data_IF_241948711635
#
_entry.id   IF_241948711635
#
_cell.length_a   1.000
_cell.length_b   1.000
_cell.length_c   1.000
_cell.angle_alpha   90.00
_cell.angle_beta   90.00
_cell.angle_gamma   90.00
#
_symmetry.space_group_name_H-M   'P 1'
#
loop_
_entity.id
_entity.type
_entity.pdbx_description
1 polymer ?
#
# COMPACT_ATOMS: atom_id res chain seq x y z
N UNK A 1 0.52 -8.94 -26.25
CA UNK A 1 0.89 -8.62 -24.83
C UNK A 1 0.52 -10.05 -24.39
N UNK A 2 1.06 -10.35 -23.02
CA UNK A 2 0.31 -11.45 -22.32
C UNK A 2 0.22 -10.29 -20.66
N UNK A 3 -0.95 -10.99 -19.77
CA UNK A 3 -1.30 -10.52 -18.84
C UNK A 3 -1.28 -11.64 -17.63
N UNK A 4 -1.34 -11.37 -16.69
CA UNK A 4 -1.29 -12.04 -15.52
C UNK A 4 -2.15 -11.85 -14.10
N UNK A 5 -3.36 -12.34 -14.18
CA UNK A 5 -4.26 -11.63 -13.28
C UNK A 5 -4.52 -12.53 -12.40
N UNK A 6 -4.09 -11.82 -11.17
CA UNK A 6 -4.13 -12.58 -9.50
C UNK A 6 -5.70 -12.14 -8.83
N UNK A 7 -6.23 -12.94 -8.31
CA UNK A 7 -7.67 -12.89 -7.84
C UNK A 7 -7.50 -12.88 -6.26
N UNK A 8 -7.61 -12.09 -5.51
CA UNK A 8 -7.48 -12.14 -3.76
C UNK A 8 -8.82 -12.37 -3.39
N UNK A 9 -9.54 -12.15 -4.08
CA UNK A 9 -11.35 -12.20 -3.08
C UNK A 9 -11.53 -10.08 -2.91
N UNK A 10 -12.48 -9.79 -2.24
CA UNK A 10 -12.97 -8.30 -2.36
C UNK A 10 -13.94 -8.15 -3.19
N UNK A 11 -14.62 -7.44 -3.09
CA UNK A 11 -15.75 -6.91 -3.50
C UNK A 11 -15.87 -6.72 -5.11
N UNK A 12 -14.56 -6.57 -5.67
CA UNK A 12 -14.26 -6.89 -7.24
C UNK A 12 -14.87 -8.13 -7.55
N UNK A 13 -14.58 -8.77 -6.86
CA UNK A 13 -15.43 -10.73 -7.04
C UNK A 13 -16.28 -11.20 -6.33
N UNK A 14 -17.52 -9.96 -5.91
CA UNK A 14 -18.13 -9.95 -5.13
C UNK A 14 -19.35 -10.21 -5.49
N UNK A 15 -20.65 -10.84 -4.83
CA UNK A 15 -21.63 -10.80 -5.09
C UNK A 15 -22.66 -10.06 -4.62
N UNK A 16 -23.73 -9.64 -4.31
CA UNK A 16 -24.59 -9.09 -3.39
C UNK A 16 -25.56 -10.14 -3.63
N UNK A 17 -25.64 -10.87 -2.32
CA UNK A 17 -26.85 -11.73 -1.65
C UNK A 17 -27.46 -11.16 -0.61
N UNK A 18 -28.87 -11.09 -0.98
CA UNK A 18 -29.69 -9.97 -0.54
C UNK A 18 -29.33 -8.42 0.23
N UNK A 19 -28.91 -8.52 1.59
CA UNK A 19 -27.95 -7.36 2.08
C UNK A 19 -26.38 -7.24 2.28
N UNK A 20 -25.96 -9.08 2.30
CA UNK A 20 -25.07 -8.76 2.20
C UNK A 20 -23.57 -9.11 1.27
N UNK A 21 -22.88 -8.59 1.21
CA UNK A 21 -21.50 -8.42 -0.10
C UNK A 21 -20.87 -9.89 0.49
N UNK A 22 -20.65 -10.63 -0.24
CA UNK A 22 -19.80 -12.15 -0.09
C UNK A 22 -19.15 -12.25 -1.42
N UNK A 23 -17.84 -13.21 -0.58
CA UNK A 23 -16.97 -13.34 -1.86
C UNK A 23 -17.74 -15.02 -2.78
N UNK A 24 -17.56 -14.65 -4.17
CA UNK A 24 -18.45 -15.96 -4.64
C UNK A 24 -17.13 -16.24 -5.53
N UNK A 25 -16.15 -17.52 -5.18
CA UNK A 25 -15.25 -18.15 -4.93
C UNK A 25 -15.50 -18.87 -6.69
N UNK A 26 -17.21 -19.09 -7.07
CA UNK A 26 -17.49 -20.03 -8.02
C UNK A 26 -17.43 -18.53 -9.81
N UNK A 27 -16.63 -16.99 -9.60
CA UNK A 27 -16.88 -16.44 -10.46
C UNK A 27 -15.99 -15.19 -10.69
N UNK A 28 -14.51 -15.48 -10.30
CA UNK A 28 -13.68 -14.59 -9.72
C UNK A 28 -13.18 -13.89 -11.20
N UNK A 29 -13.98 -14.34 -12.05
CA UNK A 29 -13.91 -14.18 -13.73
C UNK A 29 -14.34 -12.13 -14.56
N UNK A 30 -15.95 -12.22 -13.74
CA UNK A 30 -17.15 -11.66 -13.76
C UNK A 30 -16.38 -10.14 -14.43
N UNK A 31 -14.96 -9.45 -13.76
CA UNK A 31 -14.76 -8.42 -14.31
C UNK A 31 -14.18 -8.65 -15.46
N UNK A 32 -13.00 -9.60 -15.86
CA UNK A 32 -12.40 -9.97 -17.11
C UNK A 32 -13.49 -10.22 -18.08
N UNK A 33 -14.48 -10.58 -18.14
CA UNK A 33 -15.65 -10.70 -18.76
C UNK A 33 -16.66 -9.25 -19.23
N UNK A 34 -16.94 -8.82 -17.97
CA UNK A 34 -17.12 -7.22 -17.98
C UNK A 34 -16.49 -6.46 -18.90
N UNK A 35 -15.42 -6.47 -18.68
CA UNK A 35 -14.34 -5.60 -19.38
C UNK A 35 -14.41 -5.93 -21.03
N UNK A 36 -14.45 -7.31 -21.20
CA UNK A 36 -14.35 -8.06 -22.26
C UNK A 36 -15.71 -7.76 -23.14
N UNK A 37 -16.67 -7.00 -22.83
CA UNK A 37 -17.91 -6.85 -23.32
C UNK A 37 -17.94 -5.07 -23.12
N UNK A 38 -17.41 -4.74 -22.56
CA UNK A 38 -17.25 -3.05 -22.63
C UNK A 38 -16.34 -2.22 -23.41
N UNK A 39 -14.81 -3.01 -24.02
CA UNK A 39 -13.94 -2.50 -24.37
C UNK A 39 -13.15 -3.63 -25.54
N UNK A 40 -13.61 -4.95 -24.93
CA UNK A 40 -12.90 -5.60 -25.91
C UNK A 40 -11.77 -6.64 -25.45
N UNK A 41 -11.28 -7.57 -25.68
CA UNK A 41 -9.40 -7.74 -25.00
C UNK A 41 -8.36 -8.15 -26.28
N UNK A 42 -7.69 -7.37 -26.34
CA UNK A 42 -6.60 -7.14 -27.39
C UNK A 42 -5.35 -7.89 -26.86
N UNK A 43 -5.45 -8.59 -26.16
CA UNK A 43 -4.29 -9.29 -24.72
C UNK A 43 -4.74 -11.04 -24.52
N UNK A 44 -3.53 -11.51 -24.33
CA UNK A 44 -3.51 -12.69 -23.87
C UNK A 44 -3.54 -12.74 -22.22
N UNK A 45 -4.80 -13.58 -21.82
CA UNK A 45 -4.23 -13.29 -19.84
C UNK A 45 -4.20 -15.34 -19.64
N UNK A 46 -3.03 -15.03 -18.36
CA UNK A 46 -3.70 -16.11 -17.43
C UNK A 46 -3.90 -15.55 -16.11
N UNK A 47 -4.26 -16.46 -15.08
CA UNK A 47 -5.21 -16.35 -13.96
C UNK A 47 -4.28 -17.05 -12.35
N UNK A 48 -4.85 -16.75 -11.95
CA UNK A 48 -4.29 -17.03 -10.53
C UNK A 48 -4.86 -16.74 -9.31
N UNK A 49 -5.25 -17.36 -8.28
CA UNK A 49 -5.74 -17.23 -7.05
C UNK A 49 -4.87 -17.85 -5.78
N UNK A 50 -4.25 -16.47 -5.45
CA UNK A 50 -3.14 -16.76 -4.37
C UNK A 50 -4.13 -17.22 -2.85
N UNK A 51 -5.41 -16.41 -2.83
CA UNK A 51 -6.26 -16.56 -1.87
C UNK A 51 -7.84 -15.86 -2.05
N UNK A 52 -8.47 -16.43 -1.51
CA UNK A 52 -9.71 -15.71 -1.67
C UNK A 52 -10.62 -15.08 -0.04
N UNK A 53 -10.43 -14.04 0.08
CA UNK A 53 -11.16 -13.13 1.47
C UNK A 53 -11.52 -11.93 1.43
N UNK A 54 -12.13 -11.97 2.35
CA UNK A 54 -12.78 -10.24 2.13
C UNK A 54 -11.65 -9.57 3.29
N UNK A 55 -11.17 -8.47 2.23
CA UNK A 55 -9.78 -7.48 2.79
C UNK A 55 -9.65 -7.29 4.24
N UNK A 56 -10.68 -6.87 5.10
CA UNK A 56 -10.96 -7.29 6.31
C UNK A 56 -10.27 -8.06 7.21
N UNK A 57 -10.50 -9.21 6.43
CA UNK A 57 -9.92 -10.55 7.82
C UNK A 57 -8.41 -10.87 7.01
N UNK A 58 -7.63 -9.47 6.19
CA UNK A 58 -6.38 -10.32 5.64
C UNK A 58 -5.39 -9.74 6.60
N UNK A 59 -4.60 -11.11 6.63
CA UNK A 59 -3.65 -11.46 8.15
C UNK A 59 -2.00 -11.56 7.05
N UNK A 60 -0.85 -11.24 8.27
CA UNK A 60 0.21 -11.74 7.60
C UNK A 60 0.49 -13.10 6.23
N UNK A 61 -0.62 -14.02 6.72
CA UNK A 61 -0.28 -15.37 5.40
C UNK A 61 -0.61 -14.58 4.37
N UNK A 62 -1.80 -14.25 4.33
CA UNK A 62 -2.31 -13.32 3.22
C UNK A 62 -1.55 -12.62 2.12
N UNK A 63 -0.81 -11.79 3.13
CA UNK A 63 -0.10 -10.93 2.12
C UNK A 63 1.33 -12.06 2.03
N UNK A 64 1.94 -12.91 2.86
CA UNK A 64 2.95 -13.34 2.20
C UNK A 64 2.70 -14.10 1.04
N UNK A 65 1.46 -14.74 1.17
CA UNK A 65 0.85 -16.10 -0.02
C UNK A 65 0.58 -14.81 -1.34
N UNK A 66 0.16 -13.75 -1.33
CA UNK A 66 0.28 -12.79 -2.49
C UNK A 66 1.38 -12.50 -3.10
N UNK A 67 2.61 -12.05 -2.18
CA UNK A 67 4.24 -11.59 -2.11
C UNK A 67 4.52 -12.81 -3.17
N UNK A 68 4.76 -13.94 -2.42
CA UNK A 68 5.09 -15.56 -2.80
C UNK A 68 4.98 -15.29 -4.69
N UNK A 69 3.62 -15.62 -4.79
CA UNK A 69 2.87 -15.65 -6.05
C UNK A 69 3.10 -14.66 -6.91
N UNK A 70 3.53 -13.37 -6.97
CA UNK A 70 3.94 -12.30 -7.49
C UNK A 70 5.10 -12.50 -7.67
N UNK A 71 5.83 -12.58 -6.83
CA UNK A 71 7.70 -13.02 -7.16
C UNK A 71 7.67 -14.41 -7.75
N UNK A 72 6.99 -15.47 -7.85
CA UNK A 72 7.28 -16.53 -8.32
C UNK A 72 6.97 -16.04 -9.94
N UNK A 73 5.93 -15.65 -10.29
CA UNK A 73 5.51 -15.00 -11.64
C UNK A 73 6.07 -13.62 -12.33
N UNK A 74 6.71 -12.72 -11.86
CA UNK A 74 6.96 -11.87 -12.33
C UNK A 74 8.08 -11.81 -13.13
N UNK A 75 9.07 -12.97 -13.57
CA UNK A 75 10.18 -13.36 -14.45
C UNK A 75 9.25 -14.54 -15.43
N UNK A 76 8.55 -14.75 -15.38
CA UNK A 76 7.85 -15.92 -16.85
C UNK A 76 7.15 -15.24 -17.47
N UNK A 77 7.62 -13.83 -18.32
CA UNK A 77 7.82 -13.08 -19.46
C UNK A 77 5.65 -12.88 -19.46
N UNK A 78 5.45 -12.23 -18.45
CA UNK A 78 4.19 -11.56 -18.50
C UNK A 78 4.79 -10.05 -18.80
N UNK A 79 3.96 -9.17 -19.77
CA UNK A 79 3.80 -7.73 -19.75
C UNK A 79 3.42 -7.17 -18.79
N UNK A 80 2.30 -7.61 -18.04
CA UNK A 80 2.33 -7.45 -16.21
C UNK A 80 1.90 -8.17 -15.56
N UNK A 81 1.64 -7.87 -13.99
CA UNK A 81 0.29 -8.61 -13.60
C UNK A 81 -0.68 -7.45 -12.85
N UNK A 82 -1.96 -8.07 -13.10
CA UNK A 82 -3.30 -7.11 -12.27
C UNK A 82 -3.27 -7.75 -11.19
N UNK A 83 -3.53 -7.34 -9.95
CA UNK A 83 -3.78 -8.10 -8.71
C UNK A 83 -5.41 -7.45 -8.02
N UNK A 84 -6.37 -8.39 -8.15
CA UNK A 84 -7.64 -7.69 -7.84
C UNK A 84 -7.57 -7.82 -6.18
N UNK A 85 -8.35 -6.32 -5.60
CA UNK A 85 -8.40 -6.37 -4.25
C UNK A 85 -9.35 -5.95 -3.51
N UNK A 86 -10.01 -6.14 -1.98
CA UNK A 86 -10.52 -5.35 -1.36
C UNK A 86 -9.79 -3.98 -0.73
N UNK A 87 -10.97 -3.49 -1.11
CA UNK A 87 -10.31 -1.54 -0.58
C UNK A 87 -9.78 -1.69 0.86
N UNK A 88 -10.32 -2.47 1.56
CA UNK A 88 -10.03 -1.94 2.67
C UNK A 88 -8.50 -1.80 3.34
N UNK A 89 -8.08 -3.04 2.81
CA UNK A 89 -6.38 -3.01 3.18
C UNK A 89 -5.85 -3.09 1.78
N UNK A 90 -6.24 -2.40 0.69
CA UNK A 90 -5.38 -2.34 -0.60
C UNK A 90 -4.07 -1.78 -0.36
N UNK A 91 -3.67 -0.73 0.43
CA UNK A 91 -2.36 -0.13 0.81
C UNK A 91 -1.79 -0.62 1.54
N UNK A 92 -1.81 -1.76 2.38
CA UNK A 92 -0.82 -2.72 2.69
C UNK A 92 -0.52 -3.86 1.99
N UNK A 93 -1.41 -4.63 0.83
CA UNK A 93 -0.77 -5.08 -0.17
C UNK A 93 0.18 -4.93 -1.08
N UNK A 94 -0.56 -3.18 -1.93
CA UNK A 94 0.04 -2.79 -2.40
C UNK A 94 1.68 -2.51 -2.07
N UNK A 95 1.87 -1.89 -0.76
CA UNK A 95 2.71 -2.05 -0.46
C UNK A 95 4.01 -2.89 0.25
N UNK A 96 3.10 -3.75 0.39
CA UNK A 96 3.88 -5.60 0.68
C UNK A 96 4.62 -5.90 -0.52
N UNK A 97 3.62 -5.94 -1.85
CA UNK A 97 3.85 -6.47 -3.10
C UNK A 97 5.37 -5.32 -3.80
N UNK A 98 5.11 -3.98 -3.62
CA UNK A 98 6.06 -2.95 -3.98
C UNK A 98 7.40 -4.10 -3.44
N UNK A 99 7.42 -3.89 -1.84
CA UNK A 99 8.42 -3.88 -1.26
C UNK A 99 9.36 -5.24 -1.75
N UNK A 100 8.62 -6.33 -2.27
CA UNK A 100 8.90 -7.46 -2.27
C UNK A 100 9.58 -7.34 -3.84
N UNK A 101 9.28 -6.69 -4.92
CA UNK A 101 9.50 -6.79 -5.91
C UNK A 101 10.45 -5.55 -6.58
N UNK A 102 10.65 -4.60 -5.81
CA UNK A 102 11.66 -3.03 -6.21
C UNK A 102 11.29 -2.92 -7.16
N UNK A 103 11.73 -1.92 -8.00
CA UNK A 103 11.74 -1.35 -9.58
C UNK A 103 11.47 -2.56 -10.61
N UNK A 104 11.17 -3.85 -10.26
CA UNK A 104 10.62 -4.73 -11.29
C UNK A 104 10.19 -4.25 -12.86
N UNK A 105 10.99 -4.68 -13.86
CA UNK A 105 10.78 -4.60 -15.08
C UNK A 105 8.97 -4.91 -15.63
N UNK A 106 8.79 -6.00 -15.12
CA UNK A 106 7.90 -6.36 -15.78
C UNK A 106 6.41 -5.22 -14.23
N UNK A 107 5.50 -4.45 -14.63
CA UNK A 107 4.77 -3.48 -13.74
C UNK A 107 3.64 -4.70 -13.10
N UNK A 108 3.65 -4.37 -11.93
CA UNK A 108 2.53 -5.17 -10.88
C UNK A 108 1.17 -3.52 -10.64
N UNK A 109 0.06 -3.73 -11.46
CA UNK A 109 -1.01 -3.25 -10.84
C UNK A 109 -2.22 -3.82 -9.96
N UNK A 110 -2.47 -2.81 -8.69
CA UNK A 110 -3.38 -3.30 -8.27
C UNK A 110 -4.53 -2.79 -8.32
N UNK A 111 -5.73 -3.02 -8.37
CA UNK A 111 -7.52 -2.72 -8.71
C UNK A 111 -8.18 -3.42 -7.49
N UNK A 112 -8.76 -2.30 -7.12
CA UNK A 112 -10.09 -2.36 -6.16
C UNK A 112 -11.70 -1.92 -6.86
N UNK A 113 -12.34 -2.07 -5.61
CA UNK A 113 -13.70 -1.41 -5.84
C UNK A 113 -14.49 -1.10 -4.87
N UNK A 114 -15.23 -0.12 -4.40
CA UNK A 114 -16.14 0.08 -3.38
C UNK A 114 -17.35 -0.47 -3.26
N UNK A 115 -17.32 -0.98 -5.22
CA UNK A 115 -19.01 -1.52 -5.07
C UNK A 115 -19.41 -2.52 -6.12
N UNK A 116 -20.08 -3.80 -6.21
CA UNK A 116 -19.68 -5.10 -6.89
C UNK A 116 -19.70 -4.27 -8.09
N UNK A 117 -19.29 -4.91 -9.34
CA UNK A 117 -19.26 -4.63 -10.76
C UNK A 117 -20.51 -4.75 -11.45
N UNK A 118 -21.89 -5.22 -10.88
CA UNK A 118 -23.36 -5.18 -11.39
C UNK A 118 -23.64 -3.59 -10.52
N UNK A 119 -23.30 -3.04 -9.71
CA UNK A 119 -23.67 -1.73 -9.13
C UNK A 119 -23.12 -0.67 -10.25
N UNK A 120 -24.05 0.33 -10.13
CA UNK A 120 -24.20 1.37 -11.40
C UNK A 120 -22.69 2.54 -10.81
N UNK A 121 -22.88 2.69 -9.81
CA UNK A 121 -21.26 3.52 -8.94
C UNK A 121 -20.17 2.76 -9.00
N UNK A 122 -19.91 1.72 -9.44
CA UNK A 122 -18.87 0.49 -9.79
C UNK A 122 -18.09 1.37 -10.42
N UNK A 123 -16.48 1.57 -9.98
CA UNK A 123 -14.86 1.76 -10.46
C UNK A 123 -14.41 1.35 -11.21
N UNK A 124 -14.44 -0.44 -10.74
CA UNK A 124 -14.17 -1.43 -11.29
C UNK A 124 -13.42 -1.50 -12.43
N UNK A 125 -14.25 -1.51 -13.87
CA UNK A 125 -14.17 -1.04 -15.13
C UNK A 125 -12.98 -0.14 -15.45
N UNK A 126 -13.22 1.05 -14.84
CA UNK A 126 -12.52 2.19 -15.04
C UNK A 126 -10.96 2.05 -15.09
N UNK A 127 -10.85 1.04 -13.28
CA UNK A 127 -9.58 0.97 -12.48
C UNK A 127 -9.15 -0.69 -13.34
N UNK A 128 -9.61 -1.50 -13.97
CA UNK A 128 -9.17 -2.07 -14.41
C UNK A 128 -8.91 -1.49 -15.97
N UNK A 129 -9.70 -0.82 -16.74
CA UNK A 129 -8.90 -0.08 -17.76
C UNK A 129 -7.48 0.81 -17.94
N UNK A 130 -7.45 1.35 -16.68
CA UNK A 130 -6.13 2.11 -16.27
C UNK A 130 -5.17 0.75 -16.20
N UNK A 131 -5.25 0.21 -15.53
CA UNK A 131 -4.48 -1.03 -14.98
C UNK A 131 -3.92 -1.44 -16.45
N UNK A 132 -4.60 -1.59 -17.23
CA UNK A 132 -4.23 -2.28 -18.94
C UNK A 132 -3.42 -1.70 -19.10
N UNK A 133 -4.06 -0.18 -19.60
CA UNK A 133 -3.53 1.04 -20.28
C UNK A 133 -2.07 1.22 -19.90
N UNK A 134 -1.97 0.95 -18.22
CA UNK A 134 -0.60 0.76 -17.57
C UNK A 134 0.30 0.42 -18.66
N UNK A 135 0.15 -0.94 -18.48
CA UNK A 135 0.82 -2.06 -18.38
C UNK A 135 0.88 -2.18 -20.61
N UNK A 136 0.20 -1.93 -20.82
CA UNK A 136 0.70 -1.67 -22.88
C UNK A 136 1.59 -0.37 -22.75
N UNK A 137 1.29 1.14 -21.42
CA UNK A 137 2.60 1.93 -22.07
C UNK A 137 3.94 1.50 -21.30
N UNK A 138 4.24 0.64 -20.28
CA UNK A 138 4.76 0.73 -19.23
C UNK A 138 6.10 1.08 -19.67
N UNK A 139 6.66 0.82 -20.57
CA UNK A 139 7.90 0.73 -21.52
C UNK A 139 8.19 2.17 -21.84
N UNK A 140 7.76 2.59 -22.48
CA UNK A 140 7.16 4.11 -23.00
C UNK A 140 7.06 4.86 -21.52
N UNK A 141 6.94 4.82 -20.53
CA UNK A 141 6.58 5.15 -19.39
C UNK A 141 7.98 5.56 -18.34
N UNK A 142 8.72 4.25 -18.71
CA UNK A 142 9.55 3.66 -17.47
C UNK A 142 8.52 3.55 -16.06
N UNK A 143 7.59 2.67 -16.71
CA UNK A 143 6.73 2.13 -15.38
C UNK A 143 7.41 0.65 -15.06
N UNK A 144 8.05 1.16 -13.62
CA UNK A 144 8.73 -0.16 -13.01
C UNK A 144 8.34 0.84 -11.69
N UNK A 145 8.08 -1.36 -11.35
CA UNK A 145 7.46 -2.00 -9.36
C UNK A 145 5.86 -1.63 -9.81
N UNK A 146 5.77 -1.73 -8.92
CA UNK A 146 4.07 -1.78 -8.54
C UNK A 146 3.18 -0.61 -8.29
N UNK A 147 1.94 -0.75 -8.83
CA UNK A 147 1.31 0.66 -8.86
C UNK A 147 -0.27 0.05 -8.72
N UNK A 148 -1.00 1.23 -8.34
CA UNK A 148 -2.58 1.04 -7.98
C UNK A 148 -3.18 2.54 -9.13
N UNK A 149 -4.49 1.49 -10.00
CA UNK A 149 -4.90 2.23 -10.65
C UNK A 149 -6.52 2.79 -10.01
N UNK A 150 -6.85 3.56 -9.55
CA UNK A 150 -8.29 4.35 -8.94
C UNK A 150 -8.24 5.44 -9.75
N UNK A 151 -9.63 5.08 -9.60
CA UNK A 151 -11.06 6.31 -10.50
C UNK A 151 -11.79 6.62 -8.93
N UNK A 152 -11.11 8.32 -9.21
CA UNK A 152 -11.56 8.97 -7.64
C UNK A 152 -13.12 9.51 -7.82
N UNK A 153 -14.14 10.02 -7.36
CA UNK A 153 -14.91 11.36 -7.07
C UNK A 153 -15.09 11.77 -7.77
N UNK A 154 -14.22 12.59 -8.64
CA UNK A 154 -13.98 13.51 -9.61
C UNK A 154 -13.74 12.57 -11.56
N UNK A 155 -14.19 11.80 -10.61
CA UNK A 155 -14.14 10.94 -12.45
C UNK A 155 -12.57 10.80 -12.90
N UNK A 156 -11.54 11.06 -12.43
CA UNK A 156 -10.54 11.02 -12.68
C UNK A 156 -9.59 10.03 -12.37
N UNK A 157 -9.28 9.11 -12.88
CA UNK A 157 -8.77 7.75 -13.37
C UNK A 157 -7.44 7.96 -12.95
N UNK A 158 -6.62 7.88 -11.48
CA UNK A 158 -5.08 8.16 -11.37
C UNK A 158 -4.05 6.54 -11.07
N UNK A 159 -3.20 6.60 -11.87
CA UNK A 159 -1.65 5.45 -11.46
C UNK A 159 -1.44 5.93 -10.36
N UNK A 160 -0.95 5.23 -9.20
CA UNK A 160 -0.50 6.01 -7.69
C UNK A 160 0.80 4.97 -7.88
N UNK A 161 2.02 5.71 -7.21
CA UNK A 161 2.94 4.54 -6.38
C UNK A 161 1.95 3.38 -5.45
N UNK A 162 2.24 2.40 -5.59
CA UNK A 162 1.88 1.62 -4.40
C UNK A 162 2.77 2.22 -2.97
N UNK A 163 3.60 2.43 -3.29
CA UNK A 163 4.44 2.46 -1.88
C UNK A 163 3.91 4.40 -1.05
N UNK A 164 3.08 5.08 -2.07
CA UNK A 164 2.69 6.24 -1.42
C UNK A 164 0.78 6.40 -0.85
N UNK A 165 0.23 5.41 -1.11
CA UNK A 165 -0.76 5.31 -0.56
C UNK A 165 -1.24 5.82 0.91
N UNK A 166 -1.97 6.26 1.52
CA UNK A 166 -2.78 6.64 2.32
C UNK A 166 -3.63 5.74 3.14
N UNK A 167 -3.94 5.73 4.69
CA UNK A 167 -5.14 5.09 4.72
C UNK A 167 -6.01 5.42 4.03
N UNK A 168 -7.54 4.17 3.54
CA UNK A 168 -8.37 4.43 3.05
C UNK A 168 -9.50 5.11 3.89
N UNK A 169 -10.46 6.51 4.03
CA UNK A 169 -11.03 7.11 4.96
C UNK A 169 -12.14 6.89 4.75
N UNK A 170 -13.44 6.30 5.84
CA UNK A 170 -14.40 6.34 6.08
C UNK A 170 -15.51 7.17 5.58
N UNK A 171 -16.76 6.83 4.64
CA UNK A 171 -17.33 7.57 3.87
C UNK A 171 -16.83 8.60 2.98
N UNK A 172 -16.16 8.15 2.27
CA UNK A 172 -15.23 8.50 0.85
C UNK A 172 -14.79 7.32 -0.09
N UNK A 173 -15.26 7.62 -1.47
CA UNK A 173 -14.19 6.53 -2.80
C UNK A 173 -12.72 6.94 -2.67
N UNK A 174 -12.35 8.01 -2.01
CA UNK A 174 -11.28 8.40 -2.61
C UNK A 174 -10.06 7.68 -2.25
N UNK A 175 -8.94 7.46 -3.03
CA UNK A 175 -7.76 7.00 -2.87
C UNK A 175 -6.57 8.63 -2.74
N UNK A 176 -6.08 8.49 -1.36
CA UNK A 176 -5.24 9.16 -0.88
C UNK A 176 -3.90 9.08 -1.31
N UNK A 177 -2.88 10.20 -1.45
CA UNK A 177 -1.36 9.84 -1.43
C UNK A 177 -0.58 10.51 -0.60
N UNK A 178 0.64 10.11 0.15
CA UNK A 178 1.48 11.51 0.32
C UNK A 178 1.91 12.52 -0.46
N UNK A 179 1.01 13.85 -0.30
CA UNK A 179 1.52 14.92 -0.96
C UNK A 179 0.61 14.58 -2.70
N UNK A 180 -0.66 14.55 -2.40
CA UNK A 180 -1.72 14.01 -3.67
C UNK A 180 -0.57 13.30 -5.02
N UNK A 181 0.52 12.86 -3.96
CA UNK A 181 1.27 12.61 -5.67
C UNK A 181 0.98 11.49 -6.48
N UNK A 182 0.71 11.36 -7.77
CA UNK A 182 0.00 10.22 -8.47
C UNK A 182 1.17 10.26 -9.76
N UNK A 183 1.08 8.79 -10.38
CA UNK A 183 2.57 8.29 -11.37
C UNK A 183 1.83 9.39 -12.85
N UNK A 184 0.57 8.71 -12.87
CA UNK A 184 0.31 9.15 -14.38
C UNK A 184 -1.60 9.17 -14.39
N UNK A 185 -1.95 10.31 -15.19
CA UNK A 185 -3.74 10.30 -15.70
C UNK A 185 -3.31 9.44 -16.64
N UNK A 186 -5.08 8.78 -16.75
CA UNK A 186 -5.68 8.18 -17.83
C UNK A 186 -6.58 8.85 -18.17
N UNK A 187 -6.51 8.42 -19.63
CA UNK A 187 -7.29 9.41 -20.41
C UNK A 187 -7.74 8.05 -21.43
N UNK A 188 -8.54 7.12 -21.53
CA UNK A 188 -9.27 6.03 -22.14
C UNK A 188 -8.22 5.02 -22.05
N UNK A 189 -7.58 5.12 -23.40
CA UNK A 189 -6.08 4.30 -23.24
C UNK A 189 -4.83 4.53 -23.43
N UNK A 190 -5.05 6.06 -23.41
CA UNK A 190 -3.53 6.95 -23.11
C UNK A 190 -3.62 7.14 -21.86
N UNK A 191 -2.36 7.52 -21.44
CA UNK A 191 -1.27 7.69 -19.91
C UNK A 191 -0.86 8.94 -20.08
N UNK A 192 -0.94 9.65 -19.10
CA UNK A 192 0.05 11.17 -19.10
C UNK A 192 0.53 11.09 -18.00
N UNK A 193 1.76 10.75 -17.79
CA UNK A 193 2.53 11.23 -16.69
C UNK A 193 2.72 12.07 -16.31
N UNK A 194 2.71 12.06 -14.94
CA UNK A 194 2.86 13.29 -14.08
C UNK A 194 4.12 14.09 -14.11
N UNK A 195 4.28 15.13 -14.72
CA UNK A 195 5.86 16.28 -14.77
C UNK A 195 6.52 16.44 -13.51
N UNK A 196 5.46 16.13 -12.75
CA UNK A 196 6.03 16.66 -11.72
C UNK A 196 6.71 15.93 -10.39
N UNK A 197 6.06 14.65 -10.74
CA UNK A 197 6.40 13.57 -9.83
C UNK A 197 7.61 13.09 -9.72
N UNK A 198 8.81 13.19 -8.73
CA UNK A 198 10.16 13.06 -8.47
C UNK A 198 10.47 11.82 -7.41
N UNK A 199 10.74 10.39 -8.36
CA UNK A 199 11.19 9.57 -8.51
C UNK A 199 12.36 9.47 -7.39
N UNK A 200 12.55 8.20 -6.56
CA UNK A 200 13.72 8.22 -6.13
C UNK A 200 13.96 6.69 -6.05
N UNK A 201 15.45 6.74 -7.00
CA UNK A 201 15.98 5.24 -6.98
C UNK A 201 16.10 4.31 -5.67
N UNK A 202 15.96 3.04 -6.02
CA UNK A 202 16.23 2.17 -5.00
C UNK A 202 17.94 1.86 -4.04
N UNK A 203 18.01 2.25 -3.01
CA UNK A 203 19.22 2.21 -2.79
C UNK A 203 19.06 0.85 -1.78
N UNK A 204 18.10 0.02 -1.29
CA UNK A 204 17.89 -1.21 -1.06
C UNK A 204 17.52 -2.14 -1.65
N UNK A 205 18.47 -4.12 -1.49
CA UNK A 205 17.54 -4.70 -2.26
C UNK A 205 15.83 -4.67 -1.92
N UNK A 206 15.23 -5.88 -2.64
CA UNK A 206 13.48 -6.30 -2.89
C UNK A 206 13.70 -7.05 -1.28
N UNK A 207 12.83 -6.96 -0.69
CA UNK A 207 12.46 -8.01 0.87
C UNK A 207 11.58 -9.20 0.35
N UNK A 208 12.24 -10.18 0.75
CA UNK A 208 11.89 -11.48 0.25
C UNK A 208 10.82 -11.91 0.92
N UNK A 209 9.24 -12.27 0.91
CA UNK A 209 8.08 -12.53 1.82
C UNK A 209 8.45 -13.65 2.41
N UNK A 210 9.45 -15.17 2.35
CA UNK A 210 9.79 -15.68 2.75
C UNK A 210 9.78 -15.45 4.35
N UNK A 211 9.52 -14.34 4.79
CA UNK A 211 10.04 -15.08 6.27
C UNK A 211 8.73 -13.77 6.94
N UNK A 212 7.77 -13.52 6.45
CA UNK A 212 6.81 -12.66 7.18
C UNK A 212 5.69 -13.80 7.53
N UNK A 213 5.79 -13.82 8.96
CA UNK A 213 4.68 -14.25 10.26
C UNK A 213 3.91 -13.54 10.59
N UNK A 214 3.16 -13.48 11.46
CA UNK A 214 2.71 -13.21 12.38
C UNK A 214 3.20 -12.51 13.67
N UNK A 215 4.09 -12.93 14.05
CA UNK A 215 5.01 -12.61 15.40
C UNK A 215 5.93 -11.86 14.70
N UNK A 216 6.35 -11.34 13.46
CA UNK A 216 7.26 -10.62 13.23
C UNK A 216 7.72 -9.23 14.49
N UNK A 217 8.22 -9.39 15.26
CA UNK A 217 8.66 -8.11 15.55
C UNK A 217 7.73 -6.91 16.82
N UNK A 218 6.55 -7.47 17.61
CA UNK A 218 5.78 -6.64 18.15
C UNK A 218 5.77 -5.34 17.88
N UNK A 219 5.42 -4.84 16.78
CA UNK A 219 5.34 -3.71 16.15
C UNK A 219 4.09 -2.84 17.11
N UNK A 220 3.66 -2.03 17.73
CA UNK A 220 2.81 -1.16 18.21
C UNK A 220 2.26 0.09 17.02
N UNK A 221 1.51 0.10 16.45
CA UNK A 221 0.80 0.79 15.75
C UNK A 221 0.11 2.16 16.66
N UNK A 222 0.37 3.34 16.80
CA UNK A 222 -0.57 4.28 17.52
C UNK A 222 -0.56 5.34 17.27
N UNK A 223 -1.78 5.59 17.02
CA UNK A 223 -2.07 7.07 16.10
C UNK A 223 -2.94 8.21 17.38
N UNK A 224 -2.21 9.25 17.24
CA UNK A 224 -2.50 10.48 18.29
C UNK A 224 -4.00 10.90 18.26
N UNK A 225 -4.79 11.59 19.35
CA UNK A 225 -5.66 11.86 19.43
C UNK A 225 -5.88 13.06 20.84
N UNK A 226 -6.67 13.99 20.95
CA UNK A 226 -6.57 14.77 21.85
C UNK A 226 -7.23 13.62 23.60
N UNK A 227 -6.14 14.29 24.51
CA UNK A 227 -6.20 13.04 25.70
C UNK A 227 -5.95 11.91 25.15
N UNK A 228 -4.69 11.53 24.24
CA UNK A 228 -4.54 10.38 24.18
C UNK A 228 -4.00 9.05 25.65
N UNK A 229 -4.74 8.45 25.74
CA UNK A 229 -4.24 7.48 26.82
C UNK A 229 -2.99 6.47 26.05
N UNK A 230 -1.64 6.41 26.53
CA UNK A 230 -0.70 5.56 26.52
C UNK A 230 -0.79 3.82 26.92
N UNK A 231 -0.27 3.07 25.98
CA UNK A 231 -0.28 1.41 26.33
C UNK A 231 0.27 1.69 28.31
N UNK A 232 0.11 0.92 28.82
CA UNK A 232 0.47 0.45 30.33
C UNK A 232 1.62 0.10 30.12
N UNK A 233 1.48 -1.27 29.74
CA UNK A 233 2.80 -2.10 29.08
C UNK A 233 3.02 -2.34 27.74
N UNK A 234 4.42 -2.22 27.64
CA UNK A 234 5.23 -2.50 26.21
C UNK A 234 5.88 -3.79 26.22
N UNK A 235 5.07 -4.77 26.95
CA UNK A 235 6.03 -6.09 27.03
C UNK A 235 6.14 -7.07 25.78
N UNK A 236 6.55 -7.37 25.09
CA UNK A 236 6.20 -7.76 23.80
C UNK A 236 6.73 -7.38 22.29
N UNK A 237 6.59 -5.80 22.73
CA UNK A 237 6.47 -4.64 21.96
C UNK A 237 8.16 -4.46 21.67
N UNK A 238 8.59 -4.70 20.45
CA UNK A 238 10.03 -4.12 20.22
C UNK A 238 9.93 -2.51 19.48
N UNK A 239 9.50 -2.33 18.41
CA UNK A 239 9.03 -0.78 17.83
C UNK A 239 7.48 -0.81 17.81
N UNK A 240 7.52 0.92 17.93
CA UNK A 240 6.37 1.53 17.36
C UNK A 240 6.48 2.02 16.21
N UNK A 241 5.02 2.15 15.74
CA UNK A 241 4.91 2.97 14.55
C UNK A 241 4.23 4.48 14.93
N UNK A 242 4.35 5.66 15.21
CA UNK A 242 3.69 6.20 15.82
C UNK A 242 3.04 7.66 14.37
N UNK A 243 1.96 7.57 14.25
CA UNK A 243 1.25 8.57 13.40
C UNK A 243 1.57 9.86 13.92
N UNK A 244 1.83 10.70 13.21
CA UNK A 244 1.74 12.39 13.69
C UNK A 244 0.56 13.12 13.48
N UNK A 245 0.19 14.46 13.97
CA UNK A 245 -0.70 14.85 13.58
C UNK A 245 -0.20 15.73 12.30
N UNK A 246 -1.32 16.20 12.06
CA UNK A 246 -1.05 16.87 10.34
C UNK A 246 -0.11 17.48 10.23
N UNK A 247 0.78 18.48 11.14
CA UNK A 247 1.69 19.07 10.61
C UNK A 247 2.95 18.51 10.91
N UNK A 248 2.75 17.13 11.30
CA UNK A 248 4.17 16.03 11.45
C UNK A 248 4.59 16.21 13.05
N UNK A 249 3.77 16.58 13.79
CA UNK A 249 3.47 16.95 15.11
C UNK A 249 3.18 16.29 16.07
N UNK A 250 3.38 15.81 17.43
CA UNK A 250 2.56 15.03 18.64
C UNK A 250 2.69 15.54 19.66
N UNK A 251 1.95 15.78 21.06
CA UNK A 251 2.54 16.12 21.82
C UNK A 251 3.77 15.68 22.57
N UNK A 252 4.19 16.50 23.11
CA UNK A 252 5.73 16.09 24.13
C UNK A 252 6.12 16.85 25.01
N UNK A 253 4.59 17.18 25.53
CA UNK A 253 4.40 17.97 26.84
C UNK A 253 4.06 17.36 27.66
N UNK A 254 2.83 16.64 27.91
CA UNK A 254 2.23 16.50 28.75
C UNK A 254 3.11 15.29 28.77
N UNK A 255 2.50 15.25 30.95
CA UNK A 255 3.45 14.02 31.42
C UNK A 255 3.02 12.84 31.10
N UNK A 256 2.21 12.24 30.55
CA UNK A 256 1.93 11.21 30.37
C UNK A 256 2.83 11.16 29.02
N UNK A 257 2.50 11.96 27.95
CA UNK A 257 3.57 11.26 26.82
C UNK A 257 4.93 11.47 27.23
N UNK A 258 5.85 12.05 28.21
CA UNK A 258 6.96 12.10 28.63
C UNK A 258 7.23 10.65 29.15
N UNK A 259 6.47 10.71 30.06
CA UNK A 259 6.66 8.93 30.99
C UNK A 259 6.44 8.35 29.72
N UNK A 260 5.41 8.29 28.94
CA UNK A 260 5.62 6.92 28.23
C UNK A 260 6.52 6.57 27.22
N UNK A 261 7.42 7.98 26.45
CA UNK A 261 8.58 7.54 25.70
C UNK A 261 10.16 7.37 26.27
N UNK A 262 9.75 7.56 27.75
CA UNK A 262 10.89 7.46 28.49
C UNK A 262 11.07 5.86 29.29
N UNK A 263 9.73 5.35 29.43
CA UNK A 263 9.73 4.11 29.52
C UNK A 263 9.51 2.80 27.83
N UNK A 264 9.45 3.92 27.00
CA UNK A 264 9.68 3.07 25.57
C UNK A 264 11.35 2.83 25.47
N UNK A 265 12.13 4.32 25.81
CA UNK A 265 13.54 4.13 25.48
C UNK A 265 14.64 3.26 26.97
N UNK A 266 13.45 3.53 28.10
CA UNK A 266 14.21 2.17 29.50
C UNK A 266 13.91 0.88 28.69
N UNK A 267 12.82 0.32 28.11
CA UNK A 267 12.79 -0.74 27.44
C UNK A 267 13.30 -1.05 26.02
N UNK A 268 14.44 -0.65 25.59
CA UNK A 268 14.86 -0.38 24.28
C UNK A 268 14.29 -0.38 23.25
N UNK A 269 12.72 -0.30 23.17
CA UNK A 269 11.81 0.37 22.52
C UNK A 269 12.19 1.33 21.24
N UNK A 270 12.29 0.80 19.86
CA UNK A 270 11.85 1.92 18.70
C UNK A 270 11.21 2.67 18.37
N UNK A 271 10.90 3.80 18.69
CA UNK A 271 9.91 4.31 18.79
C UNK A 271 9.58 5.78 17.11
N UNK A 272 9.41 5.15 16.07
CA UNK A 272 9.15 5.66 14.63
C UNK A 272 8.06 6.90 14.62
N UNK A 273 8.42 8.23 14.37
CA UNK A 273 7.44 8.93 14.17
C UNK A 273 6.98 8.89 12.34
N UNK A 274 5.76 8.90 12.14
CA UNK A 274 5.39 8.83 10.50
C UNK A 274 4.80 10.49 10.22
N UNK A 275 4.36 10.63 9.03
CA UNK A 275 3.60 11.70 8.68
C UNK A 275 4.42 13.13 8.73
N UNK A 276 5.93 12.81 9.31
CA UNK A 276 6.56 13.82 9.31
C UNK A 276 6.69 14.37 7.99
N UNK A 277 7.36 15.77 7.16
CA UNK A 277 8.08 16.23 6.11
C UNK A 277 9.06 16.84 5.97
N UNK A 278 9.88 16.92 5.19
CA UNK A 278 11.07 17.65 5.10
C UNK A 278 10.64 19.11 4.78
N UNK A 279 11.57 19.61 5.68
CA UNK A 279 11.48 21.22 6.00
C UNK A 279 11.36 21.93 7.35
N UNK A 280 11.41 22.92 7.40
CA UNK A 280 11.31 23.68 8.85
C UNK A 280 10.36 23.22 9.52
N UNK A 281 10.69 22.60 10.75
CA UNK A 281 10.50 21.76 11.88
C UNK A 281 9.51 22.99 12.98
N UNK A 282 8.28 22.56 13.48
CA UNK A 282 7.60 23.10 14.80
C UNK A 282 8.40 23.47 16.53
N UNK A 283 8.48 23.57 16.96
CA UNK A 283 9.12 23.58 18.32
C UNK A 283 9.00 22.21 18.91
N UNK A 284 7.60 21.68 18.79
CA UNK A 284 8.07 20.03 19.56
C UNK A 284 8.77 19.43 18.80
N UNK A 285 8.99 19.30 17.47
CA UNK A 285 9.85 18.23 16.94
C UNK A 285 10.97 18.23 17.59
N UNK A 286 11.51 19.71 17.82
CA UNK A 286 13.20 20.11 18.49
C UNK A 286 13.31 18.47 19.67
N UNK A 287 11.77 18.34 20.17
CA UNK A 287 12.31 17.11 21.14
C UNK A 287 12.54 15.90 21.47
N UNK A 288 12.11 15.81 19.67
CA UNK A 288 12.07 14.40 19.54
C UNK A 288 13.05 13.47 19.50
N UNK A 289 14.27 13.81 19.31
CA UNK A 289 15.70 13.28 19.70
C UNK A 289 15.95 13.13 21.30
N UNK A 290 15.27 14.14 22.17
CA UNK A 290 15.03 13.79 23.67
C UNK A 290 14.45 12.89 24.10
N UNK A 291 13.23 12.88 23.01
CA UNK A 291 12.04 11.66 23.56
C UNK A 291 12.38 9.98 22.95
N UNK A 292 13.74 9.74 22.01
CA UNK A 292 13.52 8.99 21.36
C UNK A 292 12.99 8.85 20.52
N UNK A 293 12.46 9.59 19.79
CA UNK A 293 11.33 9.37 18.77
C UNK A 293 12.33 10.07 17.27
N UNK A 294 11.98 8.87 16.43
CA UNK A 294 12.89 9.13 14.95
C UNK A 294 12.10 9.30 14.04
N UNK A 295 11.93 10.48 13.58
CA UNK A 295 11.21 10.84 12.18
C UNK A 295 11.06 10.30 11.57
N UNK A 296 10.54 9.66 10.39
CA UNK A 296 10.47 8.91 8.97
C UNK A 296 9.96 9.83 8.07
N UNK A 297 11.12 10.55 7.43
CA UNK A 297 10.16 11.65 6.60
C UNK A 297 9.54 11.66 5.52
N UNK A 298 8.40 12.10 4.55
CA UNK A 298 8.11 11.65 3.43
C UNK A 298 7.97 10.40 3.00
N UNK A 299 7.42 9.47 3.75
CA UNK A 299 7.07 8.22 3.11
C UNK A 299 5.55 8.01 3.99
N UNK A 300 4.49 7.08 3.28
CA UNK A 300 3.42 7.09 3.74
C UNK A 300 3.50 6.25 5.15
N UNK A 301 2.72 6.63 6.36
CA UNK A 301 2.54 5.61 7.20
C UNK A 301 2.19 3.78 7.34
N UNK A 302 1.27 3.49 6.34
CA UNK A 302 1.35 2.42 6.14
C UNK A 302 2.24 1.98 5.44
N UNK A 303 3.03 2.31 4.27
CA UNK A 303 4.63 1.96 3.81
C UNK A 303 5.37 1.76 4.84
N UNK A 304 5.73 2.92 5.93
CA UNK A 304 6.53 2.76 6.81
C UNK A 304 6.03 1.10 7.76
N UNK A 305 5.43 1.32 7.76
CA UNK A 305 4.58 0.06 8.88
C UNK A 305 5.07 -1.46 8.10
N UNK A 306 4.98 -1.69 6.77
CA UNK A 306 4.95 -2.76 5.68
C UNK A 306 6.45 -2.72 5.62
N UNK A 307 7.11 -1.68 5.91
CA UNK A 307 8.49 -2.01 5.46
C UNK A 307 9.17 -2.41 6.55
N UNK A 308 8.93 -2.01 7.63
CA UNK A 308 9.49 -1.79 9.22
C UNK A 308 9.13 -4.23 9.30
N UNK A 309 7.92 -4.39 9.35
CA UNK A 309 7.45 -5.46 9.45
C UNK A 309 7.91 -6.84 8.50
N UNK A 310 8.14 -6.23 6.97
CA UNK A 310 9.03 -6.82 6.52
C UNK A 310 10.70 -6.91 6.13
N UNK A 311 11.08 -5.59 6.70
CA UNK A 311 12.56 -5.75 7.56
C UNK A 311 12.99 -6.73 8.88
N UNK A 312 12.14 -6.67 9.43
CA UNK A 312 11.86 -7.38 11.01
C UNK A 312 11.80 -9.04 10.84
N UNK A 313 11.10 -9.41 10.04
CA UNK A 313 10.81 -10.88 9.35
C UNK A 313 11.49 -11.26 8.53
N UNK A 314 12.79 -10.79 7.76
CA UNK A 314 13.42 -11.08 6.86
C UNK A 314 14.90 -11.06 7.82
N UNK A 315 14.84 -10.64 8.89
CA UNK A 315 16.26 -10.60 9.83
C UNK A 315 17.40 -9.49 9.27
N UNK A 316 16.85 -8.56 8.50
CA UNK A 316 17.25 -7.55 7.98
C UNK A 316 17.33 -6.21 9.28
N UNK A 317 18.64 -4.97 9.48
CA UNK A 317 18.79 -4.52 9.68
C UNK A 317 18.01 -2.83 10.04
N UNK A 318 17.18 -2.27 10.84
CA UNK A 318 16.86 -1.12 11.19
C UNK A 318 16.86 0.19 10.58
N UNK A 319 18.21 0.11 10.18
CA UNK A 319 19.03 1.17 9.57
C UNK A 319 18.36 1.47 7.27
N UNK A 320 17.96 0.74 7.57
CA UNK A 320 17.30 0.01 6.37
C UNK A 320 15.92 0.94 6.11
N UNK A 321 14.92 1.46 7.02
CA UNK A 321 13.79 2.18 7.39
C UNK A 321 14.04 3.15 6.41
N UNK A 322 15.10 3.92 6.37
CA UNK A 322 15.40 5.52 6.01
C UNK A 322 16.13 5.25 4.26
N UNK A 323 16.28 4.56 3.68
CA UNK A 323 17.11 4.20 2.68
C UNK A 323 15.53 3.92 1.69
N UNK A 324 15.57 4.26 0.24
CA UNK A 324 14.43 4.29 -0.79
C UNK A 324 14.34 2.28 -1.17
N UNK A 325 13.18 2.24 -1.16
CA UNK A 325 12.72 0.91 -1.84
C UNK A 325 11.32 1.40 -2.49
N UNK A 326 11.28 1.27 -3.88
CA UNK A 326 10.39 1.23 -4.27
C UNK A 326 9.62 2.54 -4.92
N UNK A 327 10.59 3.42 -5.06
CA UNK A 327 10.20 4.91 -4.86
C UNK A 327 9.21 5.25 -3.82
N UNK A 328 9.69 4.64 -2.11
CA UNK A 328 8.55 5.34 -1.47
C UNK A 328 8.53 6.36 -0.71
N UNK A 329 10.22 6.69 -0.80
CA UNK A 329 10.34 8.40 -0.43
C UNK A 329 9.32 9.70 -1.37
N UNK A 330 8.36 9.84 -1.01
CA UNK A 330 7.22 10.86 -1.38
C UNK A 330 7.94 12.05 -1.47
N UNK A 331 8.61 12.82 -2.85
CA UNK A 331 8.69 14.57 -2.61
C UNK A 331 7.67 15.58 -4.19
#
# INVERSE_FOLDING_TARGET
MKILFAFTGGTIGSTLSGETISTDSSKPYKIIDAYREAFGIDFDYDTVEPYNELSENSTGDHLRALCDCVCEKINLGYDGIIVTHGTDTLQYSASAIAYSIGLSDTPVCVVSSNFPIEDPRSNALANLRGAVALIKNARGLGARGAFVSYRNPDNTTKIYRATHLLESKPFTDEVCTAYDAYFALVDGDKIIKNPALCEIEDEIEPIKPSGLTRDCGGILVLAPYVGMTYPPCLDGITHIILNSYHSGTINTKSPEAVSFFAHAREKGVKVYLTGAMAGPEYESATLFEKLGIIPIRNISPISAYIKLWMLLCAGRGEGEMMRSLSCDIAR
#
